data_IF_980993585695
#
_entry.id   IF_980993585695
#
_cell.length_a   1.000
_cell.length_b   1.000
_cell.length_c   1.000
_cell.angle_alpha   90.00
_cell.angle_beta   90.00
_cell.angle_gamma   90.00
#
_symmetry.space_group_name_H-M   'P 1'
#
loop_
_entity.id
_entity.type
_entity.pdbx_description
1 polymer ?
#
# COMPACT_ATOMS: atom_id res chain seq x y z
N UNK A 1 4.54 13.71 -9.17
CA UNK A 1 3.32 12.06 -8.86
C UNK A 1 3.32 11.85 -7.76
N UNK A 2 4.78 11.60 -7.05
CA UNK A 2 4.72 10.64 -5.71
C UNK A 2 4.23 11.34 -4.28
N UNK A 3 3.81 13.25 -4.53
CA UNK A 3 2.85 13.81 -3.82
C UNK A 3 1.07 13.49 -4.36
N UNK A 4 0.74 13.03 -5.57
CA UNK A 4 -0.20 12.93 -5.94
C UNK A 4 -1.06 11.77 -5.84
N UNK A 5 0.06 10.46 -6.25
CA UNK A 5 0.09 9.04 -5.29
C UNK A 5 -0.26 8.99 -3.66
N UNK A 6 0.39 9.63 -2.73
CA UNK A 6 -0.03 9.96 -1.26
C UNK A 6 -1.80 10.89 -1.06
N UNK A 7 -1.83 11.92 -2.06
CA UNK A 7 -3.32 12.64 -2.02
C UNK A 7 -4.40 11.77 -2.64
N UNK A 8 -4.06 11.13 -3.49
CA UNK A 8 -5.25 10.43 -3.89
C UNK A 8 -5.13 8.98 -3.40
N UNK A 9 -4.71 8.44 -2.74
CA UNK A 9 -4.33 7.25 -1.28
C UNK A 9 -5.40 7.83 -0.46
N UNK A 10 -5.10 8.95 -0.19
CA UNK A 10 -5.54 9.68 1.12
C UNK A 10 -6.95 9.64 0.96
N UNK A 11 -7.46 10.09 -0.38
CA UNK A 11 -9.12 9.99 -0.82
C UNK A 11 -9.69 8.94 -0.45
N UNK A 12 -8.81 7.96 -1.35
CA UNK A 12 -9.55 6.40 -0.81
C UNK A 12 -9.56 5.58 -0.35
N UNK A 13 -8.26 5.35 0.56
CA UNK A 13 -8.79 4.90 2.14
C UNK A 13 -9.23 5.29 2.94
N UNK A 14 -10.28 6.41 3.10
CA UNK A 14 -11.53 6.52 3.78
C UNK A 14 -12.86 5.95 3.78
N UNK A 15 -12.96 5.11 2.56
CA UNK A 15 -13.75 4.13 1.96
C UNK A 15 -15.23 4.34 1.72
N UNK A 16 -15.34 6.00 1.66
CA UNK A 16 -16.84 6.62 1.58
C UNK A 16 -17.85 6.43 0.39
N UNK A 17 -16.81 5.94 -0.88
CA UNK A 17 -17.08 5.76 -2.24
C UNK A 17 -16.87 4.79 -2.59
N UNK A 18 -16.84 3.90 -3.36
CA UNK A 18 -15.85 3.32 -4.90
C UNK A 18 -14.85 4.48 -5.84
N UNK A 19 -13.62 3.31 -4.79
CA UNK A 19 -12.51 3.75 -5.61
C UNK A 19 -12.48 4.53 -7.19
N UNK A 20 -12.76 3.98 -7.99
CA UNK A 20 -12.95 4.14 -9.57
C UNK A 20 -13.70 5.75 -9.53
N UNK A 21 -14.84 5.90 -8.94
CA UNK A 21 -15.44 7.06 -8.62
C UNK A 21 -14.41 7.86 -8.26
N UNK A 22 -13.98 7.87 -7.39
CA UNK A 22 -12.77 9.13 -6.62
C UNK A 22 -11.58 8.84 -7.44
N UNK A 23 -11.07 8.27 -8.33
CA UNK A 23 -9.84 8.22 -9.21
C UNK A 23 -10.67 9.33 -10.70
N UNK A 24 -11.82 9.01 -10.14
CA UNK A 24 -12.43 9.36 -12.06
C UNK A 24 -12.62 11.23 -11.35
N UNK A 25 -13.06 11.34 -10.19
CA UNK A 25 -13.18 13.28 -9.44
C UNK A 25 -11.90 13.77 -9.57
N UNK A 26 -11.04 13.08 -8.59
CA UNK A 26 -9.53 13.33 -8.99
C UNK A 26 -8.58 13.72 -10.28
N UNK A 27 -9.50 13.01 -11.21
CA UNK A 27 -8.39 13.13 -12.59
C UNK A 27 -9.41 14.30 -13.25
N UNK A 28 -10.53 14.60 -12.83
CA UNK A 28 -11.56 15.81 -13.79
C UNK A 28 -11.07 16.90 -12.67
N UNK A 29 -10.84 17.19 -11.71
CA UNK A 29 -9.72 18.19 -11.07
C UNK A 29 -8.67 18.43 -11.03
N UNK A 30 -7.57 17.38 -11.89
CA UNK A 30 -6.57 17.97 -12.19
C UNK A 30 -6.35 17.65 -13.80
N UNK A 31 -6.96 18.51 -14.32
CA UNK A 31 -6.85 18.03 -15.67
C UNK A 31 -5.58 17.82 -16.33
N UNK A 32 -4.43 18.88 -15.77
CA UNK A 32 -2.66 18.91 -16.44
C UNK A 32 -2.13 17.34 -16.12
N UNK A 33 -3.12 16.42 -15.63
CA UNK A 33 -2.62 14.97 -15.80
C UNK A 33 -2.64 14.76 -17.01
N UNK A 34 -1.21 14.10 -17.33
CA UNK A 34 -1.46 13.42 -18.88
C UNK A 34 -1.75 12.27 -18.49
N UNK A 35 -1.72 11.71 -19.79
CA UNK A 35 -2.16 9.69 -19.67
C UNK A 35 -1.24 8.62 -19.05
N UNK A 36 -0.25 9.08 -18.84
CA UNK A 36 0.92 8.38 -18.23
C UNK A 36 0.80 8.46 -16.83
N UNK A 37 0.62 9.86 -16.21
CA UNK A 37 0.60 10.38 -15.09
C UNK A 37 -0.82 9.52 -14.12
N UNK A 38 -2.13 9.75 -14.84
CA UNK A 38 -3.62 8.86 -15.08
C UNK A 38 -2.87 7.45 -14.44
N UNK A 39 -2.51 6.51 -15.58
CA UNK A 39 -2.09 5.49 -15.18
C UNK A 39 -1.49 5.16 -14.49
N UNK A 40 -0.29 5.83 -13.66
CA UNK A 40 0.44 5.40 -12.40
C UNK A 40 -0.09 5.53 -11.30
N UNK A 41 -1.05 6.37 -11.35
CA UNK A 41 -1.71 6.73 -10.06
C UNK A 41 -2.69 5.83 -9.87
N UNK A 42 -3.62 5.46 -10.84
CA UNK A 42 -4.79 4.65 -10.78
C UNK A 42 -3.81 2.85 -10.61
N UNK A 43 -2.99 2.46 -11.57
CA UNK A 43 -2.03 1.23 -11.19
C UNK A 43 -1.29 1.53 -9.36
N UNK A 44 -0.97 2.26 -9.09
CA UNK A 44 -0.83 2.54 -7.51
C UNK A 44 -1.72 2.50 -6.94
N UNK A 45 -2.81 2.93 -6.48
CA UNK A 45 -4.05 2.89 -5.92
C UNK A 45 -4.38 1.34 -5.86
N UNK A 46 -4.86 0.46 -7.40
CA UNK A 46 -5.34 -0.74 -7.41
C UNK A 46 -4.34 -1.82 -7.38
N UNK A 47 -3.08 -1.70 -6.78
CA UNK A 47 -2.02 -2.64 -6.71
C UNK A 47 -1.93 -2.04 -5.35
N UNK A 48 -2.05 -1.11 -4.74
CA UNK A 48 -1.90 -1.49 -2.94
C UNK A 48 -3.78 -1.88 -2.48
N UNK A 49 -4.75 -1.50 -2.94
CA UNK A 49 -6.03 -1.88 -2.52
C UNK A 49 -5.88 -3.72 -3.21
N UNK A 50 -5.69 -4.21 -4.33
CA UNK A 50 -5.72 -5.35 -4.51
C UNK A 50 -4.62 -6.29 -3.41
N UNK A 51 -3.74 -5.90 -2.98
CA UNK A 51 -3.11 -6.75 -1.61
C UNK A 51 -3.12 -5.92 -0.37
N UNK A 52 -4.36 -4.96 -0.28
CA UNK A 52 -4.11 -4.25 0.84
C UNK A 52 -3.77 -4.95 2.76
N UNK A 53 -4.48 -6.62 2.63
CA UNK A 53 -3.81 -7.09 3.54
C UNK A 53 -2.37 -7.23 3.91
N UNK A 54 -1.30 -7.18 2.36
CA UNK A 54 -0.15 -7.12 2.60
C UNK A 54 0.49 -6.00 3.31
N UNK A 55 -0.01 -5.21 2.06
CA UNK A 55 0.98 -3.53 2.54
C UNK A 55 0.27 -3.24 3.98
N UNK A 56 -0.87 -3.19 4.46
CA UNK A 56 -1.37 -3.65 6.22
C UNK A 56 -0.16 -4.39 6.98
N UNK A 57 0.21 -5.46 6.65
CA UNK A 57 1.28 -6.13 7.47
C UNK A 57 2.27 -5.77 7.34
N UNK A 58 3.13 -5.68 6.29
CA UNK A 58 4.38 -5.02 5.72
C UNK A 58 4.60 -3.59 6.55
N UNK A 59 3.72 -2.80 6.64
CA UNK A 59 3.48 -1.53 7.35
C UNK A 59 3.13 -1.91 9.04
N UNK A 60 2.36 -2.64 9.41
CA UNK A 60 2.37 -3.34 11.16
C UNK A 60 4.44 -3.80 11.02
N UNK A 61 4.68 -4.77 10.32
CA UNK A 61 5.85 -4.99 10.63
C UNK A 61 7.00 -3.77 10.57
N UNK A 62 7.42 -3.38 9.81
CA UNK A 62 7.96 -2.13 9.79
C UNK A 62 8.17 -0.80 10.41
N UNK A 63 6.46 -0.91 11.65
CA UNK A 63 6.39 0.05 12.40
C UNK A 63 6.49 1.42 11.80
N UNK A 64 6.12 2.32 12.50
CA UNK A 64 5.70 4.14 11.99
C UNK A 64 7.01 4.52 11.62
N UNK A 65 6.89 5.62 10.52
CA UNK A 65 7.82 6.46 10.38
C UNK A 65 7.96 7.43 11.57
N UNK A 66 9.26 7.41 12.34
CA UNK A 66 9.10 8.21 13.22
C UNK A 66 8.62 9.20 13.53
N UNK A 67 9.09 10.32 12.41
CA UNK A 67 9.09 12.03 12.41
C UNK A 67 7.48 12.33 12.32
N UNK A 68 6.66 11.46 12.23
CA UNK A 68 5.34 11.94 11.91
C UNK A 68 4.61 11.67 13.12
N UNK A 69 3.85 12.61 13.57
CA UNK A 69 2.25 12.55 14.24
C UNK A 69 1.70 11.79 13.58
N UNK A 70 0.54 10.44 13.80
CA UNK A 70 -0.14 9.67 13.75
C UNK A 70 -1.50 10.49 12.88
N UNK A 71 -1.81 10.45 11.35
CA UNK A 71 -2.35 11.27 10.80
C UNK A 71 -2.64 10.63 9.41
N UNK A 72 -3.96 10.80 8.97
CA UNK A 72 -4.42 10.09 7.86
C UNK A 72 -3.79 10.64 6.71
N UNK A 73 -2.80 11.40 6.58
CA UNK A 73 -1.81 12.24 5.54
C UNK A 73 -0.91 10.66 5.34
N UNK A 74 -0.06 10.77 6.57
CA UNK A 74 1.15 10.02 6.89
C UNK A 74 0.57 8.58 6.78
N UNK A 75 -0.34 7.93 7.23
CA UNK A 75 -0.97 6.56 7.38
C UNK A 75 -0.91 6.35 4.96
N UNK A 76 -2.12 7.45 4.98
CA UNK A 76 -2.13 7.07 3.29
C UNK A 76 -0.72 7.22 2.54
N UNK A 77 0.59 8.17 3.14
CA UNK A 77 1.63 7.84 2.25
C UNK A 77 2.69 7.21 2.56
N UNK A 78 2.60 6.08 3.61
CA UNK A 78 3.11 5.17 4.59
C UNK A 78 2.55 4.23 3.30
N UNK A 79 1.00 3.59 3.17
CA UNK A 79 0.63 3.21 2.35
C UNK A 79 0.64 2.99 0.92
N UNK A 80 0.86 4.25 0.33
CA UNK A 80 1.55 4.68 -1.28
C UNK A 80 2.93 4.41 -1.20
N UNK A 81 3.98 4.42 -0.40
CA UNK A 81 5.18 4.16 -0.76
C UNK A 81 5.29 3.09 -0.11
N UNK A 82 4.87 2.47 0.29
CA UNK A 82 4.86 0.87 0.67
C UNK A 82 4.60 -0.26 -1.07
N UNK A 83 3.25 0.64 -1.20
CA UNK A 83 2.97 0.20 -2.19
C UNK A 83 3.78 0.18 -3.60
N UNK A 84 4.29 1.34 -3.53
CA UNK A 84 5.57 1.79 -4.74
C UNK A 84 6.45 0.36 -4.70
N UNK A 85 7.18 0.44 -4.00
CA UNK A 85 8.48 -0.30 -3.07
C UNK A 85 7.99 -1.79 -3.63
N UNK A 86 6.73 -2.02 -2.60
CA UNK A 86 6.52 -3.78 -2.45
C UNK A 86 5.51 -4.59 -4.12
N UNK A 87 5.22 -3.29 -4.57
CA UNK A 87 3.92 -3.88 -5.74
C UNK A 87 4.54 -3.36 -6.73
N UNK A 88 5.19 -1.99 -7.04
CA UNK A 88 5.66 -1.21 -8.25
C UNK A 88 6.89 -1.68 -9.12
N UNK A 89 7.56 -2.11 -7.91
CA UNK A 89 9.18 -2.39 -8.22
C UNK A 89 9.85 -0.81 -7.89
N UNK A 90 9.25 0.09 -7.14
CA UNK A 90 10.30 1.42 -6.76
C UNK A 90 11.35 1.04 -6.18
N UNK A 91 12.76 1.57 -6.57
CA UNK A 91 13.79 1.86 -6.09
C UNK A 91 13.99 2.71 -4.40
N UNK A 92 13.84 2.45 -3.34
CA UNK A 92 13.80 2.92 -2.05
C UNK A 92 14.28 4.60 -2.45
N UNK A 93 15.55 4.90 -3.35
CA UNK A 93 16.20 5.71 -3.66
C UNK A 93 15.43 6.42 -4.19
N UNK A 94 14.59 6.42 -5.23
CA UNK A 94 13.79 6.98 -6.19
C UNK A 94 12.61 7.44 -5.36
N UNK A 95 12.39 7.30 -4.14
CA UNK A 95 11.27 7.69 -2.76
C UNK A 95 12.30 8.74 -1.88
N UNK A 96 13.00 8.07 -1.48
CA UNK A 96 14.17 8.89 -0.58
C UNK A 96 15.63 8.79 -1.20
N UNK A 97 16.15 10.11 -1.83
CA UNK A 97 17.33 10.10 -2.11
C UNK A 97 18.38 10.13 -1.21
N UNK A 98 18.52 10.87 -0.59
CA UNK A 98 19.11 10.56 0.90
C UNK A 98 19.02 9.18 1.65
N UNK A 99 19.71 8.45 1.51
CA UNK A 99 19.92 7.23 2.49
C UNK A 99 20.20 7.02 3.82
N UNK A 100 20.32 7.99 4.24
CA UNK A 100 20.72 8.38 6.22
C UNK A 100 19.14 9.15 6.11
N UNK A 101 18.59 9.39 5.38
CA UNK A 101 17.60 10.15 5.91
C UNK A 101 16.52 9.19 6.56
N UNK A 102 15.61 9.48 7.66
CA UNK A 102 14.92 8.54 8.35
C UNK A 102 13.29 7.74 7.25
N UNK A 103 12.90 8.35 6.38
CA UNK A 103 12.44 8.00 5.26
C UNK A 103 12.51 6.92 4.49
N UNK A 104 13.83 6.68 3.96
CA UNK A 104 15.25 5.61 3.35
C UNK A 104 14.94 4.52 4.55
N UNK A 105 15.28 4.93 5.49
CA UNK A 105 16.06 3.66 6.65
C UNK A 105 14.02 2.95 6.61
N UNK A 106 13.41 3.70 6.78
CA UNK A 106 12.06 3.19 6.91
C UNK A 106 11.51 2.45 6.16
N UNK A 107 12.13 2.55 4.57
CA UNK A 107 11.13 2.20 3.30
C UNK A 107 12.33 0.72 3.13
N UNK A 108 13.39 0.69 3.64
CA UNK A 108 14.23 -0.30 3.56
C UNK A 108 13.91 -1.50 4.54
N UNK A 109 13.34 -0.94 6.07
CA UNK A 109 12.48 -1.88 6.54
C UNK A 109 11.45 -2.43 5.84
N UNK A 110 10.04 -1.83 5.32
CA UNK A 110 9.29 -2.03 4.30
C UNK A 110 10.01 -3.07 3.02
N UNK A 111 10.81 -2.97 2.65
CA UNK A 111 11.28 -3.74 1.63
C UNK A 111 11.51 -5.14 2.08
N UNK A 112 12.13 -5.14 3.36
CA UNK A 112 13.12 -5.82 4.11
C UNK A 112 11.91 -7.14 4.52
N UNK A 113 10.66 -6.85 4.81
CA UNK A 113 9.54 -7.34 5.38
C UNK A 113 9.49 -8.78 4.99
N UNK A 114 9.62 -10.21 5.06
CA UNK A 114 9.84 -11.22 4.39
C UNK A 114 8.28 -11.94 4.14
N UNK A 115 8.16 -12.20 2.70
CA UNK A 115 6.82 -12.89 2.11
C UNK A 115 6.91 -14.34 3.14
N UNK A 116 8.22 -14.71 3.58
CA UNK A 116 8.11 -16.92 4.19
C UNK A 116 7.24 -16.61 5.53
N UNK A 117 6.99 -15.48 6.53
CA UNK A 117 6.77 -15.64 7.55
C UNK A 117 5.41 -15.12 7.80
N UNK A 118 4.82 -14.43 6.36
CA UNK A 118 3.06 -14.07 6.31
C UNK A 118 2.16 -14.77 6.85
N UNK A 119 1.07 -14.51 7.76
CA UNK A 119 0.33 -15.54 7.99
C UNK A 119 -0.61 -15.95 6.79
N UNK A 120 -0.94 -17.28 6.95
CA UNK A 120 -1.79 -17.83 5.48
C UNK A 120 -3.10 -17.20 5.04
N UNK A 121 -3.52 -16.28 5.90
CA UNK A 121 -4.22 -15.10 5.41
C UNK A 121 -4.38 -14.15 4.12
N UNK A 122 -3.09 -13.68 4.64
CA UNK A 122 -2.38 -12.40 4.19
C UNK A 122 -1.39 -12.95 2.83
N UNK A 123 -0.93 -13.98 2.94
CA UNK A 123 -0.46 -14.86 1.64
C UNK A 123 -1.73 -15.54 0.52
N UNK A 124 -2.52 -16.19 0.94
CA UNK A 124 -3.63 -16.20 0.32
C UNK A 124 -4.43 -14.36 -0.23
N UNK A 125 -4.38 -13.93 0.88
CA UNK A 125 -5.30 -12.73 0.40
C UNK A 125 -7.12 -13.08 0.73
N UNK A 126 -7.03 -14.22 1.79
CA UNK A 126 -8.63 -14.00 1.60
C UNK A 126 -9.43 -13.88 2.72
N UNK A 127 -10.29 -13.56 2.50
CA UNK A 127 -11.45 -13.17 3.48
C UNK A 127 -10.99 -14.14 4.91
N UNK A 128 -11.52 -13.32 5.87
CA UNK A 128 -10.98 -14.09 7.23
C UNK A 128 -12.48 -15.01 7.54
N UNK A 129 -12.99 -14.66 7.07
CA UNK A 129 -14.12 -15.87 6.98
C UNK A 129 -14.40 -16.99 6.13
N UNK A 130 -13.68 -16.85 5.03
CA UNK A 130 -12.81 -18.05 4.04
C UNK A 130 -12.09 -18.99 4.65
N UNK A 131 -11.06 -18.61 5.45
CA UNK A 131 -9.86 -18.90 6.23
C UNK A 131 -10.74 -19.33 7.09
N UNK A 132 -10.92 -19.31 8.28
CA UNK A 132 -11.79 -19.67 9.11
C UNK A 132 -12.82 -21.02 8.74
N UNK A 133 -13.19 -20.82 7.55
CA UNK A 133 -13.67 -22.08 6.99
C UNK A 133 -13.13 -23.11 6.52
N UNK A 134 -11.97 -23.08 5.63
CA UNK A 134 -10.97 -23.73 5.21
C UNK A 134 -9.97 -24.44 6.40
N UNK A 135 -9.66 -23.60 7.61
CA UNK A 135 -9.44 -23.81 8.72
C UNK A 135 -10.14 -25.46 9.96
N UNK A 136 -11.47 -25.55 8.82
CA UNK A 136 -12.60 -25.87 10.10
C UNK A 136 -12.51 -27.53 8.98
N UNK A 137 -11.93 -27.53 7.92
CA UNK A 137 -12.46 -28.33 6.74
C UNK A 137 -11.39 -29.33 6.80
N UNK A 138 -9.83 -28.48 6.50
CA UNK A 138 -8.74 -29.03 6.17
C UNK A 138 -7.65 -29.10 7.63
N UNK A 139 -6.79 -30.15 7.64
CA UNK A 139 -5.65 -30.20 8.34
C UNK A 139 -4.27 -28.87 8.52
N UNK A 140 -4.17 -28.98 9.18
CA UNK A 140 -3.10 -27.62 9.00
C UNK A 140 -1.92 -27.30 7.90
N UNK A 141 -1.52 -28.55 7.43
CA UNK A 141 -0.58 -29.27 6.60
C UNK A 141 -0.86 -29.36 5.57
N UNK A 142 -2.17 -28.94 5.35
CA UNK A 142 -3.17 -28.58 3.92
C UNK A 142 -3.01 -27.16 3.60
N UNK A 143 -2.73 -26.17 4.78
CA UNK A 143 -3.05 -25.02 4.78
C UNK A 143 -1.52 -24.16 4.34
#
# INVERSE_FOLDING_TARGET
>A
MLQASVELTAQVLRFDRPADKVLSDYFRKHRQLGQNERAFLAETVYAGLRRKRLIDHVLAEAGPMQAEKRSPLAEARAFAWATLVRLRGFNVRELAPNEKSEAAQWLQRVKAARRGDLPFEVRCDLPDWVVARLRACLPADEL
#
